data_IF_721627963794
#
_entry.id   IF_721627963794
#
_cell.length_a   1.000
_cell.length_b   1.000
_cell.length_c   1.000
_cell.angle_alpha   90.00
_cell.angle_beta   90.00
_cell.angle_gamma   90.00
#
_symmetry.space_group_name_H-M   'P 1'
#
loop_
_entity.id
_entity.type
_entity.pdbx_description
1 polymer ?
#
# COMPACT_ATOMS: atom_id res chain seq x y z
N UNK A 1 -12.39 27.64 0.75
CA UNK A 1 -12.96 26.77 1.93
C UNK A 1 -12.63 25.29 1.11
N UNK A 2 -13.26 25.04 0.50
CA UNK A 2 -13.04 22.97 -0.69
C UNK A 2 -11.73 22.76 -0.27
N UNK A 3 -10.48 23.70 -1.24
CA UNK A 3 -9.14 23.30 -0.85
C UNK A 3 -8.89 23.07 0.11
N UNK A 4 -9.46 23.74 1.34
CA UNK A 4 -8.47 23.52 2.33
C UNK A 4 -9.62 22.50 3.42
N UNK A 5 -10.44 21.98 3.30
CA UNK A 5 -11.13 21.09 3.70
C UNK A 5 -10.32 19.75 3.15
N UNK A 6 -9.94 19.58 1.22
CA UNK A 6 -9.47 18.47 0.60
C UNK A 6 -7.71 18.71 1.34
N UNK A 7 -7.08 19.31 1.59
CA UNK A 7 -5.76 19.55 2.41
C UNK A 7 -5.79 18.86 3.66
N UNK A 8 -6.94 19.08 4.55
CA UNK A 8 -6.47 18.86 5.69
C UNK A 8 -7.61 17.19 5.90
N UNK A 9 -8.37 16.77 5.04
CA UNK A 9 -9.04 15.17 5.34
C UNK A 9 -7.63 14.58 4.29
N UNK A 10 -6.80 14.81 3.12
CA UNK A 10 -5.96 13.99 2.36
C UNK A 10 -4.75 13.69 3.31
N UNK A 11 -4.31 14.79 3.66
CA UNK A 11 -3.39 14.92 4.61
C UNK A 11 -3.19 14.11 6.15
N UNK A 12 -4.32 14.07 6.47
CA UNK A 12 -4.74 13.12 7.62
C UNK A 12 -5.43 12.08 7.22
N UNK A 13 -5.71 11.87 6.27
CA UNK A 13 -5.96 10.29 5.64
C UNK A 13 -4.53 9.30 5.64
N UNK A 14 -3.43 10.39 4.59
CA UNK A 14 -2.32 9.88 4.45
C UNK A 14 -1.42 9.70 5.76
N UNK A 15 -1.03 10.35 6.32
CA UNK A 15 -0.54 10.72 7.87
C UNK A 15 -1.27 9.53 8.73
N UNK A 16 -2.44 9.33 8.55
CA UNK A 16 -2.67 8.14 9.51
C UNK A 16 -2.70 7.02 8.83
N UNK A 17 -2.63 6.48 7.69
CA UNK A 17 -2.14 5.11 6.83
C UNK A 17 -0.92 5.14 7.08
N UNK A 18 0.01 6.16 6.59
CA UNK A 18 1.51 5.68 6.69
C UNK A 18 1.76 5.90 8.31
N UNK A 19 1.63 5.99 9.17
CA UNK A 19 1.62 5.69 10.67
C UNK A 19 1.38 4.51 11.22
N UNK A 20 -0.49 3.97 10.74
CA UNK A 20 -0.33 2.73 11.29
C UNK A 20 0.54 1.67 10.46
N UNK A 21 0.79 1.94 9.37
CA UNK A 21 1.75 0.79 8.37
C UNK A 21 3.49 1.21 9.32
N UNK A 22 3.50 2.35 9.90
CA UNK A 22 5.51 2.21 10.16
C UNK A 22 5.09 2.18 11.67
N UNK A 23 3.89 2.06 12.47
CA UNK A 23 3.59 1.25 13.74
C UNK A 23 3.64 -0.32 13.66
N UNK A 24 3.33 -0.69 12.40
CA UNK A 24 3.11 -2.09 12.09
C UNK A 24 4.71 -2.89 12.00
N UNK A 25 5.47 -1.84 11.13
CA UNK A 25 6.69 -1.95 10.61
C UNK A 25 7.59 -2.26 11.87
N UNK A 26 7.75 -0.95 12.87
CA UNK A 26 8.75 -1.31 14.39
C UNK A 26 7.80 -2.04 15.19
N UNK A 27 6.66 -2.51 14.95
CA UNK A 27 6.29 -3.60 16.40
C UNK A 27 6.70 -5.18 16.48
N UNK A 28 6.42 -5.35 14.64
CA UNK A 28 6.62 -6.82 14.15
C UNK A 28 7.91 -7.04 13.13
N UNK A 29 8.57 -5.73 12.96
CA UNK A 29 10.06 -5.73 12.49
C UNK A 29 9.21 -6.11 10.50
N UNK A 30 10.67 -6.23 9.76
CA UNK A 30 10.06 -6.79 8.34
C UNK A 30 11.36 -8.15 8.32
N UNK A 31 10.74 -9.23 9.13
CA UNK A 31 11.57 -10.55 9.01
C UNK A 31 11.82 -10.88 7.81
N UNK A 32 12.77 -11.58 7.56
CA UNK A 32 13.36 -12.57 6.00
C UNK A 32 12.63 -14.04 6.29
N UNK A 33 11.91 -13.84 4.91
CA UNK A 33 11.36 -15.24 4.73
C UNK A 33 12.28 -15.98 4.22
N UNK A 34 12.14 -16.96 5.06
CA UNK A 34 13.53 -18.05 4.81
C UNK A 34 13.21 -19.51 4.64
N UNK A 35 12.03 -20.22 5.04
CA UNK A 35 11.28 -21.45 5.05
C UNK A 35 9.62 -20.73 4.91
N UNK A 36 8.69 -22.20 4.76
CA UNK A 36 7.49 -22.24 4.99
C UNK A 36 6.94 -21.85 6.35
N UNK A 37 7.73 -22.20 7.09
CA UNK A 37 7.87 -22.23 8.75
C UNK A 37 7.37 -20.53 8.88
N UNK A 38 8.70 -19.83 8.40
CA UNK A 38 8.86 -18.35 8.82
C UNK A 38 7.54 -17.49 8.46
N UNK A 39 7.25 -18.42 7.35
CA UNK A 39 6.00 -17.48 6.03
C UNK A 39 5.08 -17.78 6.96
N UNK A 40 4.20 -19.15 7.48
CA UNK A 40 3.53 -18.87 8.35
C UNK A 40 2.71 -18.54 9.49
N UNK A 41 4.14 -18.49 10.41
CA UNK A 41 4.52 -17.91 11.71
C UNK A 41 4.61 -16.56 12.09
N UNK A 42 4.85 -16.21 10.67
CA UNK A 42 4.86 -14.26 10.93
C UNK A 42 3.65 -13.67 11.14
N UNK A 43 3.94 -12.70 11.95
CA UNK A 43 2.77 -12.18 12.39
C UNK A 43 2.60 -10.43 11.43
N UNK A 44 4.00 -10.07 11.10
CA UNK A 44 4.17 -8.94 10.42
C UNK A 44 3.18 -9.21 9.03
N UNK A 45 3.13 -8.07 8.57
CA UNK A 45 2.19 -7.61 7.25
C UNK A 45 3.27 -7.46 6.29
N UNK A 46 5.01 -7.02 6.31
CA UNK A 46 5.87 -6.91 5.26
C UNK A 46 6.86 -7.65 5.88
N UNK A 47 7.70 -8.23 4.59
CA UNK A 47 8.74 -9.18 4.71
C UNK A 47 9.59 -9.02 3.80
N UNK A 48 11.15 -9.44 3.96
CA UNK A 48 11.69 -9.45 2.44
C UNK A 48 12.66 -11.14 2.63
N UNK A 49 12.53 -11.59 1.18
CA UNK A 49 12.79 -12.60 0.41
C UNK A 49 14.18 -12.63 -0.50
N UNK A 50 14.60 -13.10 -0.39
CA UNK A 50 15.76 -13.46 -1.57
C UNK A 50 15.52 -14.97 -1.63
N UNK A 51 15.42 -14.62 -3.20
CA UNK A 51 15.12 -15.74 -4.17
C UNK A 51 14.96 -15.17 -5.98
N UNK A 52 15.46 -16.09 -6.56
CA UNK A 52 14.87 -16.03 -7.55
C UNK A 52 13.52 -15.93 -7.95
N UNK A 53 13.17 -14.86 -8.80
CA UNK A 53 11.73 -15.11 -9.38
C UNK A 53 11.54 -15.74 -10.56
N UNK A 54 10.53 -16.80 -10.16
CA UNK A 54 10.48 -17.61 -11.80
C UNK A 54 8.89 -16.63 -12.49
N UNK A 55 9.57 -16.40 -13.48
CA UNK A 55 8.16 -15.76 -14.18
C UNK A 55 7.43 -17.07 -14.70
N UNK A 56 5.78 -16.78 -13.93
CA UNK A 56 4.69 -17.61 -14.80
C UNK A 56 4.48 -17.59 -15.98
N UNK A 57 4.55 -16.90 -17.31
CA UNK A 57 4.03 -16.45 -18.04
C UNK A 57 2.84 -15.65 -18.20
N UNK A 58 2.07 -15.91 -16.91
CA UNK A 58 0.52 -15.24 -16.53
C UNK A 58 0.71 -14.03 -16.12
N UNK A 59 -0.22 -13.24 -17.06
CA UNK A 59 -0.66 -11.90 -16.06
C UNK A 59 -1.98 -11.79 -17.06
N UNK A 60 -2.51 -11.32 -16.21
CA UNK A 60 -4.02 -10.81 -15.51
C UNK A 60 -4.65 -9.31 -15.86
N UNK A 61 -5.16 -9.04 -16.98
CA UNK A 61 -5.68 -7.51 -17.06
C UNK A 61 -6.77 -7.15 -15.57
N UNK A 62 -6.60 -5.46 -15.11
CA UNK A 62 -7.54 -5.27 -14.24
C UNK A 62 -7.86 -4.52 -14.69
N UNK A 63 -9.29 -4.62 -14.19
CA UNK A 63 -10.27 -3.09 -14.65
C UNK A 63 -10.25 -1.49 -15.18
N UNK A 64 -8.82 -1.32 -14.30
CA UNK A 64 -8.40 -0.33 -15.08
C UNK A 64 -7.07 -0.17 -16.02
N UNK A 65 -7.50 0.67 -17.30
CA UNK A 65 -7.07 0.71 -18.55
C UNK A 65 -5.38 0.24 -18.35
N UNK A 66 -5.02 -0.18 -19.25
CA UNK A 66 -3.51 -0.23 -19.09
C UNK A 66 -2.60 -1.24 -17.89
N UNK A 67 -3.72 -1.25 -16.69
CA UNK A 67 -2.85 -1.82 -15.63
C UNK A 67 -2.78 -3.75 -15.62
N UNK A 68 -1.98 -4.35 -15.19
CA UNK A 68 -1.72 -5.92 -15.28
C UNK A 68 -1.39 -6.01 -14.16
N UNK A 69 -1.68 -7.54 -13.83
CA UNK A 69 -1.33 -8.15 -12.61
C UNK A 69 -0.68 -9.51 -13.17
N UNK A 70 1.12 -9.33 -12.59
CA UNK A 70 1.88 -10.05 -13.11
C UNK A 70 2.16 -11.10 -12.09
N UNK A 71 2.56 -12.68 -12.39
CA UNK A 71 2.54 -13.72 -11.58
C UNK A 71 3.56 -14.47 -11.80
N UNK A 72 4.61 -14.22 -10.49
CA UNK A 72 5.88 -14.83 -10.45
C UNK A 72 5.60 -15.92 -8.97
N UNK A 73 6.71 -16.83 -9.31
CA UNK A 73 6.45 -18.22 -7.83
C UNK A 73 7.90 -18.05 -7.55
N UNK A 74 8.35 -18.11 -6.46
CA UNK A 74 9.34 -18.50 -5.33
C UNK A 74 9.25 -20.21 -5.11
N UNK A 75 9.83 -20.84 -5.03
CA UNK A 75 10.18 -22.27 -4.39
C UNK A 75 10.70 -22.06 -2.98
N UNK A 76 9.96 -22.15 -2.03
CA UNK A 76 10.41 -22.62 -0.57
C UNK A 76 10.18 -23.80 0.01
N UNK A 77 11.15 -24.60 0.08
CA UNK A 77 11.08 -25.88 0.55
C UNK A 77 10.40 -26.94 -0.88
N UNK A 78 9.31 -27.75 -0.51
CA UNK A 78 8.53 -28.88 -1.46
C UNK A 78 7.28 -27.56 -1.84
N UNK A 79 6.87 -26.50 -1.28
CA UNK A 79 5.91 -25.76 -2.08
C UNK A 79 6.44 -24.10 -3.00
N UNK A 80 5.45 -24.21 -3.91
CA UNK A 80 5.84 -22.86 -4.86
C UNK A 80 4.99 -21.64 -3.54
N UNK A 81 5.61 -20.49 -3.68
CA UNK A 81 5.01 -19.36 -2.85
C UNK A 81 4.66 -18.52 -3.96
N UNK A 82 3.69 -18.09 -4.72
CA UNK A 82 2.70 -17.15 -5.36
C UNK A 82 3.12 -15.71 -4.87
N UNK A 83 3.40 -15.01 -5.74
CA UNK A 83 4.14 -13.38 -5.64
C UNK A 83 3.33 -12.71 -7.01
N UNK A 84 2.59 -12.03 -6.55
CA UNK A 84 1.79 -10.58 -7.10
C UNK A 84 2.52 -9.68 -7.46
N UNK A 85 2.69 -8.82 -8.49
CA UNK A 85 2.99 -7.69 -9.08
C UNK A 85 2.39 -6.97 -10.05
N UNK A 86 2.43 -5.83 -9.98
CA UNK A 86 1.68 -4.88 -10.44
C UNK A 86 3.04 -4.20 -11.90
N UNK A 87 4.04 -4.49 -11.69
CA UNK A 87 4.60 -3.79 -12.57
C UNK A 87 5.27 -5.67 -13.13
N UNK A 88 5.65 -5.70 -14.42
CA UNK A 88 6.71 -6.65 -15.56
C UNK A 88 8.01 -6.60 -14.60
N UNK A 89 8.87 -7.80 -14.09
CA UNK A 89 9.60 -7.90 -13.24
C UNK A 89 10.54 -8.66 -14.75
N UNK A 90 12.05 -8.85 -14.49
CA UNK A 90 12.84 -9.18 -15.40
C UNK A 90 13.29 -10.38 -14.71
N UNK A 91 13.79 -11.49 -15.04
CA UNK A 91 14.24 -12.74 -14.90
C UNK A 91 15.67 -12.15 -14.40
N UNK A 92 16.17 -13.32 -13.32
CA UNK A 92 17.69 -12.38 -13.11
C UNK A 92 17.67 -13.24 -11.76
N UNK A 93 19.54 -12.53 -11.42
CA UNK A 93 19.97 -13.75 -10.59
C UNK A 93 19.06 -13.44 -8.82
N UNK A 94 19.73 -14.33 -7.75
CA UNK A 94 18.68 -14.17 -6.52
C UNK A 94 18.68 -12.76 -6.32
N UNK A 95 18.07 -12.25 -5.64
CA UNK A 95 17.67 -10.84 -5.10
C UNK A 95 17.57 -10.48 -3.78
N UNK A 96 17.39 -9.71 -2.86
CA UNK A 96 16.28 -9.24 -1.77
C UNK A 96 15.10 -8.23 -2.29
N UNK A 97 13.92 -8.86 -2.07
CA UNK A 97 12.84 -7.68 -2.23
C UNK A 97 12.30 -7.63 -1.19
N UNK A 98 11.30 -6.73 -0.87
CA UNK A 98 10.51 -6.90 -0.27
C UNK A 98 9.14 -7.38 -0.38
N UNK A 99 8.38 -7.98 0.64
CA UNK A 99 6.80 -8.37 0.02
C UNK A 99 5.83 -7.85 1.35
N UNK A 100 4.58 -7.51 0.98
CA UNK A 100 3.31 -7.93 1.56
C UNK A 100 2.49 -9.30 1.72
N UNK A 101 2.54 -10.16 2.83
CA UNK A 101 1.97 -10.75 3.13
C UNK A 101 0.70 -10.96 3.42
N UNK A 102 -0.30 -11.75 2.06
CA UNK A 102 -1.81 -12.15 1.98
C UNK A 102 -2.16 -13.22 2.13
N UNK A 103 -3.45 -13.16 2.21
CA UNK A 103 -3.91 -14.39 2.15
C UNK A 103 -4.75 -14.75 0.62
N UNK A 104 -4.66 -15.70 0.28
CA UNK A 104 -5.93 -16.29 -1.15
C UNK A 104 -6.84 -15.66 -1.31
N UNK A 105 -6.83 -14.53 -1.44
CA UNK A 105 -7.74 -13.81 -1.70
C UNK A 105 -8.00 -12.81 -2.79
N UNK A 106 -9.06 -12.56 -3.46
CA UNK A 106 -9.40 -12.07 -4.88
C UNK A 106 -9.23 -12.60 -5.87
N UNK A 107 -10.44 -11.91 -6.63
CA UNK A 107 -10.77 -12.65 -7.98
C UNK A 107 -9.53 -12.58 -9.05
N UNK A 108 -8.40 -11.85 -9.22
CA UNK A 108 -7.28 -12.30 -9.96
C UNK A 108 -6.58 -13.65 -9.53
N UNK A 109 -6.39 -13.77 -8.39
CA UNK A 109 -5.66 -14.68 -7.49
C UNK A 109 -6.72 -16.24 -8.06
N UNK A 110 -7.89 -16.18 -7.96
CA UNK A 110 -8.65 -17.19 -8.71
C UNK A 110 -8.85 -17.67 -9.99
N UNK A 111 -8.32 -16.11 -10.82
CA UNK A 111 -7.84 -16.55 -11.83
C UNK A 111 -7.23 -17.08 -12.39
N UNK A 112 -5.66 -16.86 -12.02
CA UNK A 112 -4.71 -17.27 -12.22
C UNK A 112 -4.90 -18.76 -12.01
N UNK A 113 -5.02 -19.75 -10.58
CA UNK A 113 -5.33 -20.73 -10.34
C UNK A 113 -6.27 -21.35 -11.64
N UNK A 114 -7.01 -20.53 -11.93
CA UNK A 114 -8.32 -21.36 -12.81
C UNK A 114 -7.55 -21.24 -13.89
N UNK A 115 -7.14 -20.77 -14.46
CA UNK A 115 -6.24 -20.72 -15.96
C UNK A 115 -5.10 -21.84 -15.76
N UNK A 116 -4.12 -22.31 -14.39
CA UNK A 116 -3.41 -22.88 -14.45
C UNK A 116 -4.00 -23.94 -14.48
N UNK A 117 -5.32 -24.59 -13.80
CA UNK A 117 -5.85 -26.18 -14.00
C UNK A 117 -6.60 -26.07 -15.11
N UNK A 118 -7.05 -25.41 -15.82
CA UNK A 118 -6.89 -25.70 -17.45
C UNK A 118 -6.38 -26.16 -17.90
N UNK A 119 -5.13 -25.14 -17.45
CA UNK A 119 -3.65 -25.30 -19.08
C UNK A 119 -3.25 -26.75 -18.43
N UNK A 120 -3.68 -27.54 -17.60
CA UNK A 120 -2.64 -28.65 -16.79
C UNK A 120 -3.87 -30.07 -16.85
N UNK A 121 -5.09 -29.43 -17.25
CA UNK A 121 -6.70 -30.33 -17.03
C UNK A 121 -6.38 -31.02 -15.82
N UNK A 122 -6.10 -30.32 -15.35
CA UNK A 122 -6.77 -30.82 -13.22
C UNK A 122 -7.79 -29.46 -12.89
N UNK A 123 -7.79 -30.61 -11.15
CA UNK A 123 -8.72 -29.05 -10.77
C UNK A 123 -7.74 -27.84 -10.20
N UNK A 124 -9.07 -26.81 -10.06
CA UNK A 124 -8.16 -25.80 -9.03
C UNK A 124 -7.58 -26.49 -7.79
N UNK A 125 -7.99 -27.30 -6.95
CA UNK A 125 -8.17 -27.62 -6.02
C UNK A 125 -6.29 -28.15 -5.83
N UNK A 126 -5.95 -29.05 -6.98
CA UNK A 126 -4.74 -30.19 -7.23
C UNK A 126 -3.63 -29.04 -7.06
N UNK A 127 -4.23 -28.22 -8.69
CA UNK A 127 -3.38 -26.69 -8.42
C UNK A 127 -2.61 -26.46 -7.31
N UNK A 128 -3.67 -25.52 -6.32
CA UNK A 128 -3.54 -25.07 -4.89
C UNK A 128 -2.25 -25.94 -4.20
N UNK A 129 -2.85 -27.50 -4.05
CA UNK A 129 -1.83 -28.13 -3.14
C UNK A 129 -0.86 -28.09 -3.19
N UNK A 130 0.16 -27.71 -4.55
CA UNK A 130 1.55 -27.31 -4.81
C UNK A 130 2.13 -26.03 -4.30
N UNK A 131 1.07 -24.95 -4.10
CA UNK A 131 1.32 -23.82 -3.61
C UNK A 131 1.21 -23.43 -2.01
N UNK A 132 1.88 -22.56 -1.36
CA UNK A 132 2.12 -22.19 -0.10
C UNK A 132 0.23 -21.63 0.46
N UNK A 133 0.05 -21.81 1.38
CA UNK A 133 -1.66 -20.86 2.05
C UNK A 133 -1.57 -19.57 1.93
N UNK A 134 -0.76 -18.59 1.75
CA UNK A 134 -0.38 -17.61 1.86
C UNK A 134 0.48 -17.04 0.19
N UNK A 135 -0.22 -15.82 -0.29
CA UNK A 135 0.37 -15.20 -1.41
C UNK A 135 1.30 -14.28 -0.98
N UNK A 136 2.05 -13.48 -1.89
CA UNK A 136 3.16 -12.76 -1.83
C UNK A 136 2.56 -11.64 -2.40
N UNK A 137 2.75 -10.50 -1.74
CA UNK A 137 3.00 -9.08 -3.01
C UNK A 137 3.99 -8.36 -2.78
N UNK A 138 4.74 -7.82 -4.48
CA UNK A 138 5.81 -7.46 -4.59
C UNK A 138 5.96 -6.26 -3.85
N UNK A 139 7.03 -5.84 -3.10
CA UNK A 139 6.90 -4.48 -2.57
C UNK A 139 8.07 -3.39 -3.16
N UNK A 140 8.04 -2.61 -3.96
CA UNK A 140 9.41 -1.97 -4.47
C UNK A 140 10.48 -1.05 -3.56
N UNK A 141 9.72 -1.44 -2.41
CA UNK A 141 10.57 -0.33 -1.22
C UNK A 141 10.49 -0.65 -0.20
N UNK A 142 11.67 -0.53 0.84
CA UNK A 142 11.57 -0.45 2.42
C UNK A 142 10.22 -0.34 3.00
N UNK A 143 9.32 -1.24 3.22
CA UNK A 143 8.07 -0.75 4.07
C UNK A 143 8.18 0.36 4.58
N UNK A 144 9.16 0.04 6.25
CA UNK A 144 9.18 0.94 6.70
C UNK A 144 9.75 2.44 6.48
N UNK A 145 10.68 2.82 5.39
CA UNK A 145 10.98 4.11 4.84
C UNK A 145 9.83 4.35 4.25
N UNK A 146 9.28 3.79 3.19
CA UNK A 146 8.10 4.52 2.50
C UNK A 146 6.97 4.70 3.86
N UNK A 147 6.65 3.70 4.74
CA UNK A 147 5.61 4.01 5.60
C UNK A 147 5.91 5.79 6.16
N UNK A 148 7.39 6.02 6.44
CA UNK A 148 7.85 7.32 7.46
C UNK A 148 7.71 8.37 6.54
N UNK A 149 8.14 8.23 5.47
CA UNK A 149 7.99 9.23 4.07
C UNK A 149 6.44 9.51 3.83
N UNK A 150 5.49 8.65 4.04
CA UNK A 150 4.35 8.84 3.71
C UNK A 150 3.39 9.59 5.07
N UNK A 151 3.92 8.96 6.37
CA UNK A 151 2.96 9.57 7.06
C UNK A 151 3.90 10.94 7.71
N UNK A 152 5.17 11.20 7.46
CA UNK A 152 5.42 12.54 7.38
C UNK A 152 5.05 13.34 6.28
N UNK A 153 5.09 13.41 5.12
CA UNK A 153 4.15 14.11 4.43
C UNK A 153 2.92 14.13 4.84
N UNK A 154 2.22 13.47 5.10
CA UNK A 154 0.48 13.66 5.50
C UNK A 154 0.50 14.39 6.52
N UNK A 155 1.15 14.36 7.61
CA UNK A 155 1.32 15.44 8.49
C UNK A 155 1.59 16.21 8.16
N UNK A 156 2.54 16.97 7.32
CA UNK A 156 2.76 18.30 6.50
C UNK A 156 1.59 18.95 5.91
N UNK A 157 0.99 18.08 5.08
CA UNK A 157 0.15 18.56 4.18
C UNK A 157 -1.09 18.69 5.17
N UNK A 158 -1.39 18.26 6.18
CA UNK A 158 -2.63 18.12 7.52
C UNK A 158 -2.03 19.48 8.32
N UNK A 159 -0.65 19.95 8.39
CA UNK A 159 -0.35 21.12 9.32
C UNK A 159 -0.28 22.19 8.04
N UNK A 160 -0.04 22.21 7.16
CA UNK A 160 -0.30 23.15 6.19
C UNK A 160 -1.72 23.75 6.14
N UNK A 161 -2.74 22.63 5.39
CA UNK A 161 -4.42 23.05 5.77
C UNK A 161 -4.63 23.43 6.89
N UNK A 162 -4.06 23.24 7.86
CA UNK A 162 -4.59 23.97 9.48
C UNK A 162 -4.21 25.09 9.66
N UNK A 163 -2.97 25.48 9.49
CA UNK A 163 -2.21 27.08 9.06
C UNK A 163 -2.75 27.99 8.04
N UNK A 164 -3.38 27.08 7.15
CA UNK A 164 -3.88 28.51 6.13
C UNK A 164 -5.07 28.17 6.22
N UNK A 165 -5.65 27.52 7.03
CA UNK A 165 -7.58 27.50 7.92
C UNK A 165 -7.21 28.46 8.87
N UNK A 166 -6.20 28.44 9.80
CA UNK A 166 -6.21 29.45 10.72
C UNK A 166 -5.90 30.52 10.19
N UNK A 167 -4.84 31.26 9.11
CA UNK A 167 -4.99 32.19 8.89
C UNK A 167 -5.84 33.01 7.92
N UNK A 168 -7.02 32.07 7.55
CA UNK A 168 -8.00 32.55 6.78
C UNK A 168 -9.06 32.74 7.68
N UNK A 169 -9.00 32.44 9.19
CA UNK A 169 -10.05 32.75 10.01
C UNK A 169 -9.62 33.73 10.80
N UNK A 170 -7.99 34.22 11.06
CA UNK A 170 -7.67 35.52 11.53
C UNK A 170 -7.74 36.81 10.59
N UNK A 171 -7.79 36.43 9.24
CA UNK A 171 -8.14 37.12 8.53
C UNK A 171 -9.59 37.46 8.28
N UNK A 172 -10.19 36.78 8.18
CA UNK A 172 -11.88 37.23 8.41
C UNK A 172 -12.19 37.99 9.71
N UNK A 173 -11.81 37.36 10.95
CA UNK A 173 -11.88 38.48 12.03
C UNK A 173 -11.26 39.75 11.82
N UNK A 174 -10.26 39.33 11.40
CA UNK A 174 -9.63 41.25 11.44
C UNK A 174 -10.35 42.01 10.41
N UNK A 175 -11.31 41.62 9.06
CA UNK A 175 -11.74 42.36 8.29
C UNK A 175 -13.07 42.62 8.80
N UNK A 176 -13.87 41.78 9.82
CA UNK A 176 -14.90 41.87 10.07
C UNK A 176 -14.77 43.01 11.52
N UNK A 177 -13.95 42.70 12.12
CA UNK A 177 -12.89 43.99 12.85
C UNK A 177 -13.25 45.46 12.60
N UNK A 178 -12.55 45.46 11.39
CA UNK A 178 -12.41 47.03 10.63
C UNK A 178 -13.72 47.07 10.26
N UNK A 179 -14.58 46.40 9.66
CA UNK A 179 -16.17 46.86 9.02
C UNK A 179 -16.69 47.26 10.34
N UNK A 180 -16.46 46.62 11.52
CA UNK A 180 -17.53 47.07 12.83
C UNK A 180 -16.97 48.42 12.92
N UNK A 181 -15.81 48.46 12.97
CA UNK A 181 -15.34 50.39 13.66
C UNK A 181 -15.32 51.07 12.56
N UNK A 182 -15.75 50.58 11.70
CA UNK A 182 -16.11 51.86 10.23
C UNK A 182 -17.82 51.89 10.62
N UNK A 183 -18.48 51.05 10.34
CA UNK A 183 -19.63 51.19 10.78
C UNK A 183 -20.30 51.77 11.74
N UNK A 184 -19.49 51.87 13.19
CA UNK A 184 -19.98 52.58 14.24
C UNK A 184 -19.82 53.75 14.63
N UNK A 185 -18.81 54.12 14.16
CA UNK A 185 -18.71 55.94 13.55
C UNK A 185 -18.86 56.70 13.08
N UNK A 186 -20.57 56.41 12.19
CA UNK A 186 -21.27 56.41 11.63
C UNK A 186 -22.58 57.25 12.18
N UNK A 187 -22.72 56.91 13.61
CA UNK A 187 -24.29 57.22 13.79
C UNK A 187 -23.93 58.43 14.83
N UNK A 188 -23.25 59.87 14.35
CA UNK A 188 -23.63 60.55 15.84
C UNK A 188 -24.01 61.85 14.92
N UNK A 189 -24.54 62.37 14.26
CA UNK A 189 -25.09 63.69 14.01
C UNK A 189 -26.71 63.92 13.40
#
# INVERSE_FOLDING_TARGET
>A
MVLQLCLLTFGLVIGCAGGVMYWDTISNGVPEIVDLKTLHTTKAKYASITAVLDDTGVHIPRDKKDSESYFYTVKLEDKLVLINSFHKREEGPASTFFVRIHPYEGTHVEMYFAFLAAARGVSVQDVQMAYADKMLQYFDSNPGKYAAISSLMGFLTFACGLIWTLKAKNIKEIIRTIFILHNGNGGTR
#
